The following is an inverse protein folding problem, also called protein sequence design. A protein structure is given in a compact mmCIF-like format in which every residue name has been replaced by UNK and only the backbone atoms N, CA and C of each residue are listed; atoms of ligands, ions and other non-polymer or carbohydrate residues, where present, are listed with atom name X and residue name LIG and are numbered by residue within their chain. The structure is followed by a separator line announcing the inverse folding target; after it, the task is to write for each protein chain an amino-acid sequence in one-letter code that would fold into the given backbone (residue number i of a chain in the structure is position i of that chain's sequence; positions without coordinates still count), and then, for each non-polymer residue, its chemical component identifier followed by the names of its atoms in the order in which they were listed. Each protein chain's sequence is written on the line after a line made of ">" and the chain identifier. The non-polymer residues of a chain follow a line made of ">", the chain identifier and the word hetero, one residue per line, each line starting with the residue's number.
data_IF_895832139731
#
_entry.id   IF_895832139731
#
_cell.length_a   1.000
_cell.length_b   1.000
_cell.length_c   1.000
_cell.angle_alpha   90.00
_cell.angle_beta   90.00
_cell.angle_gamma   90.00
#
_symmetry.space_group_name_H-M   'P 1'
#
loop_
_entity.id
_entity.type
_entity.pdbx_description
1 polymer ?
#
# COMPACT_ATOMS: atom_id res chain seq x y z
N UNK A 1 -1.23 -47.05 -4.69
CA UNK A 1 -2.59 -46.42 -5.46
C UNK A 1 -2.10 -44.82 -5.71
N UNK A 2 -2.09 -44.75 -6.82
CA UNK A 2 -3.19 -44.34 -7.91
C UNK A 2 -3.44 -42.79 -7.82
N UNK A 3 -3.06 -42.03 -8.80
CA UNK A 3 -3.37 -40.59 -9.20
C UNK A 3 -4.91 -40.35 -9.51
N UNK A 4 -5.71 -39.35 -9.43
CA UNK A 4 -6.81 -39.23 -9.34
C UNK A 4 -6.68 -38.00 -10.38
N UNK A 5 -6.64 -38.03 -11.73
CA UNK A 5 -6.66 -36.02 -12.45
C UNK A 5 -8.57 -36.52 -12.88
N UNK A 6 -8.87 -35.62 -12.47
CA UNK A 6 -10.71 -35.09 -12.73
C UNK A 6 -9.96 -33.41 -13.23
N UNK A 7 -10.78 -33.23 -14.48
CA UNK A 7 -11.25 -32.52 -15.58
C UNK A 7 -12.25 -32.08 -15.33
N UNK A 8 -12.92 -31.11 -14.51
CA UNK A 8 -14.66 -30.61 -14.85
C UNK A 8 -14.38 -29.35 -15.74
N UNK A 9 -15.26 -30.04 -17.00
CA UNK A 9 -15.75 -28.48 -17.83
C UNK A 9 -16.83 -28.26 -17.39
N UNK A 10 -16.80 -26.85 -17.32
CA UNK A 10 -18.47 -26.04 -16.95
C UNK A 10 -18.96 -25.32 -18.23
N UNK A 11 -19.72 -25.23 -18.62
CA UNK A 11 -20.53 -24.53 -19.73
C UNK A 11 -21.72 -24.77 -19.23
N UNK A 12 -22.78 -23.53 -19.28
CA UNK A 12 -24.14 -22.86 -19.42
C UNK A 12 -24.44 -23.29 -17.99
N UNK A 13 -25.53 -22.21 -17.35
CA UNK A 13 -25.84 -21.19 -17.53
C UNK A 13 -27.62 -20.36 -17.32
N UNK A 14 -28.15 -19.69 -16.61
CA UNK A 14 -29.25 -19.29 -16.49
C UNK A 14 -29.28 -18.12 -15.69
N UNK A 15 -30.25 -16.81 -16.11
CA UNK A 15 -31.17 -15.99 -15.40
C UNK A 15 -31.12 -14.22 -15.54
N UNK A 16 -31.39 -13.92 -16.97
CA UNK A 16 -32.60 -13.46 -17.18
C UNK A 16 -33.48 -12.73 -16.15
N UNK A 17 -33.59 -11.43 -16.56
CA UNK A 17 -34.97 -10.65 -15.90
C UNK A 17 -35.29 -9.95 -17.31
N UNK A 18 -37.00 -11.09 -17.75
CA UNK A 18 -37.69 -10.75 -18.31
C UNK A 18 -38.77 -9.37 -18.24
N UNK A 19 -38.92 -8.77 -19.17
CA UNK A 19 -39.95 -6.76 -18.99
C UNK A 19 -40.33 -7.39 -20.43
N UNK A 20 -42.04 -7.76 -20.37
CA UNK A 20 -42.02 -8.29 -22.28
C UNK A 20 -42.46 -6.94 -22.87
N UNK A 21 -42.01 -7.13 -23.94
CA UNK A 21 -43.05 -6.56 -25.07
C UNK A 21 -43.08 -7.10 -26.07
N UNK A 22 -44.27 -7.35 -27.02
CA UNK A 22 -44.44 -7.99 -27.89
C UNK A 22 -43.61 -8.09 -29.07
N UNK A 23 -43.25 -9.27 -29.99
CA UNK A 23 -42.17 -9.39 -30.93
C UNK A 23 -43.03 -8.86 -31.86
N UNK A 24 -42.90 -7.54 -32.29
CA UNK A 24 -42.94 -7.16 -33.81
C UNK A 24 -41.94 -7.27 -35.01
N UNK A 25 -42.59 -8.27 -35.42
CA UNK A 25 -41.21 -9.18 -37.03
C UNK A 25 -41.02 -7.87 -37.54
N UNK A 26 -39.97 -6.99 -37.31
CA UNK A 26 -39.47 -6.11 -38.28
C UNK A 26 -39.45 -6.72 -39.20
N UNK A 27 -39.65 -6.99 -40.87
CA UNK A 27 -38.92 -7.11 -41.92
C UNK A 27 -37.87 -6.22 -41.97
N UNK A 28 -36.62 -7.40 -42.46
CA UNK A 28 -35.58 -6.62 -42.61
C UNK A 28 -35.32 -6.10 -43.67
N UNK A 29 -35.55 -4.54 -42.79
CA UNK A 29 -35.57 -3.25 -44.33
C UNK A 29 -33.51 -3.52 -44.71
N UNK A 30 -33.99 -3.42 -45.70
CA UNK A 30 -32.34 -3.76 -46.32
C UNK A 30 -31.75 -2.42 -46.14
N UNK A 31 -30.82 -2.56 -45.15
CA UNK A 31 -29.60 -1.22 -45.41
C UNK A 31 -29.46 -0.44 -46.49
N UNK A 32 -29.30 0.84 -46.90
CA UNK A 32 -29.36 1.50 -47.86
C UNK A 32 -27.97 1.32 -48.13
N UNK A 33 -27.69 0.65 -49.18
CA UNK A 33 -25.65 0.51 -49.29
C UNK A 33 -25.00 2.10 -49.47
N UNK A 34 -24.57 2.07 -47.96
CA UNK A 34 -24.20 3.62 -48.00
C UNK A 34 -22.36 3.38 -48.90
N UNK A 35 -22.91 4.00 -49.77
CA UNK A 35 -21.49 4.01 -51.01
C UNK A 35 -20.75 5.16 -49.98
N UNK A 36 -20.18 4.70 -48.87
CA UNK A 36 -18.80 6.11 -48.59
C UNK A 36 -17.44 5.61 -49.11
N UNK A 37 -17.24 6.00 -49.82
CA UNK A 37 -15.90 5.88 -50.04
C UNK A 37 -14.63 5.33 -49.07
N UNK A 38 -14.32 4.28 -49.14
CA UNK A 38 -13.37 3.52 -48.50
C UNK A 38 -12.06 4.05 -48.01
N UNK A 39 -12.24 5.49 -47.29
CA UNK A 39 -11.00 6.32 -46.69
C UNK A 39 -9.70 5.02 -46.28
N UNK A 40 -8.88 5.93 -46.99
CA UNK A 40 -7.44 5.04 -47.12
C UNK A 40 -7.56 4.28 -45.76
N UNK A 41 -7.30 3.28 -45.63
CA UNK A 41 -6.84 3.20 -43.85
C UNK A 41 -5.12 2.95 -44.30
N UNK A 42 -5.44 4.19 -43.56
CA UNK A 42 -3.73 4.33 -43.10
C UNK A 42 -3.26 3.48 -41.88
N UNK A 43 -2.24 3.41 -42.62
CA UNK A 43 -1.05 2.18 -41.85
C UNK A 43 -1.14 2.79 -40.26
N UNK A 44 -0.50 1.47 -39.48
CA UNK A 44 -0.38 2.18 -37.74
C UNK A 44 0.40 3.41 -37.82
N UNK A 45 1.66 3.36 -38.47
CA UNK A 45 2.39 4.32 -38.27
C UNK A 45 1.65 5.86 -38.79
N UNK A 46 1.01 5.82 -39.71
CA UNK A 46 0.23 7.03 -40.43
C UNK A 46 -0.46 7.43 -39.52
N UNK A 47 -1.57 6.52 -38.70
CA UNK A 47 -2.39 7.04 -37.71
C UNK A 47 -1.79 7.23 -36.19
N UNK A 48 -0.52 6.89 -35.67
CA UNK A 48 0.36 7.68 -34.88
C UNK A 48 0.70 8.77 -35.35
N UNK A 49 1.15 9.22 -36.20
CA UNK A 49 1.65 10.62 -36.91
C UNK A 49 0.32 11.32 -36.44
N UNK A 50 -0.59 11.16 -37.76
CA UNK A 50 -2.39 11.85 -37.50
C UNK A 50 -2.45 12.19 -35.81
N UNK A 51 -2.10 10.99 -35.04
CA UNK A 51 -2.79 11.31 -34.06
C UNK A 51 -1.36 12.17 -32.86
N UNK A 52 -0.26 12.01 -33.07
CA UNK A 52 0.60 13.28 -32.52
C UNK A 52 0.62 14.55 -33.18
N UNK A 53 -0.20 14.80 -34.39
CA UNK A 53 -0.05 15.82 -35.42
C UNK A 53 -1.47 16.78 -34.68
N UNK A 54 -2.53 15.88 -34.17
CA UNK A 54 -3.71 16.43 -33.96
C UNK A 54 -3.46 16.33 -32.14
N UNK A 55 -2.42 16.39 -31.57
CA UNK A 55 -2.00 17.05 -30.29
C UNK A 55 -2.36 15.58 -29.20
N UNK A 56 -2.71 14.88 -29.83
CA UNK A 56 -3.00 13.43 -28.58
C UNK A 56 -1.27 13.12 -28.44
N UNK A 57 -1.47 12.79 -27.00
CA UNK A 57 0.02 13.00 -26.08
C UNK A 57 -0.15 10.61 -26.57
N UNK A 58 1.55 10.42 -26.60
CA UNK A 58 1.67 8.64 -26.89
C UNK A 58 1.53 8.30 -25.34
N UNK A 59 0.88 6.93 -25.58
CA UNK A 59 0.60 6.04 -24.23
C UNK A 59 1.52 6.75 -23.04
N UNK A 60 2.89 6.13 -23.94
CA UNK A 60 4.32 6.20 -22.82
C UNK A 60 4.41 7.81 -22.35
N UNK A 61 4.05 9.00 -22.87
CA UNK A 61 3.87 10.07 -22.17
C UNK A 61 2.88 10.60 -21.36
N UNK A 62 1.56 10.34 -21.46
CA UNK A 62 0.73 9.99 -20.37
C UNK A 62 0.97 9.34 -19.40
N UNK A 63 1.26 7.73 -19.19
CA UNK A 63 2.40 7.54 -18.50
C UNK A 63 2.91 7.81 -17.57
N UNK A 64 3.78 8.58 -17.86
CA UNK A 64 5.06 9.25 -17.03
C UNK A 64 4.49 10.48 -16.46
N UNK A 65 3.49 11.33 -17.15
CA UNK A 65 3.19 12.02 -16.19
C UNK A 65 1.99 12.31 -15.19
N UNK A 66 0.86 11.17 -15.83
CA UNK A 66 0.29 10.36 -14.64
C UNK A 66 1.11 9.64 -13.22
N UNK A 67 2.22 8.78 -13.23
CA UNK A 67 3.32 8.28 -12.77
C UNK A 67 3.48 9.70 -11.75
N UNK A 68 4.15 11.07 -12.40
CA UNK A 68 4.69 12.37 -11.75
C UNK A 68 3.40 12.90 -10.58
N UNK A 69 2.47 12.95 -11.78
CA UNK A 69 1.33 13.11 -10.79
C UNK A 69 1.06 12.48 -9.44
N UNK A 70 0.91 11.31 -9.62
CA UNK A 70 0.94 10.30 -8.53
C UNK A 70 1.83 10.56 -7.31
N UNK A 71 3.34 10.27 -8.12
CA UNK A 71 4.16 10.94 -6.91
C UNK A 71 4.58 12.12 -6.52
N UNK A 72 3.57 13.06 -6.87
CA UNK A 72 3.36 14.48 -6.17
C UNK A 72 2.56 14.53 -4.99
N UNK A 73 1.49 14.07 -5.62
CA UNK A 73 0.56 13.46 -4.44
C UNK A 73 0.80 12.86 -3.48
N UNK A 74 1.53 11.69 -3.26
CA UNK A 74 2.46 11.09 -2.69
C UNK A 74 3.17 11.88 -1.57
N UNK A 75 3.74 12.46 -2.27
CA UNK A 75 4.78 13.96 -1.23
C UNK A 75 4.08 14.67 -0.70
N UNK A 76 2.91 15.24 -1.55
CA UNK A 76 1.96 16.90 -0.59
C UNK A 76 1.46 15.54 0.23
N UNK A 77 0.82 14.42 0.40
CA UNK A 77 0.65 14.04 1.59
C UNK A 77 1.06 13.17 2.70
N UNK A 78 2.10 12.74 2.56
CA UNK A 78 3.56 12.99 3.31
C UNK A 78 3.96 14.43 3.95
N UNK A 79 4.20 15.21 3.39
CA UNK A 79 4.30 16.71 3.68
C UNK A 79 3.25 17.13 4.95
N UNK A 80 1.94 17.01 4.60
CA UNK A 80 0.82 17.15 5.28
C UNK A 80 0.92 15.88 6.29
N UNK A 81 1.58 15.01 6.95
CA UNK A 81 1.64 14.26 7.83
C UNK A 81 3.11 13.99 8.48
N UNK A 82 3.52 14.64 8.05
CA UNK A 82 5.52 14.55 8.31
C UNK A 82 5.70 14.28 9.80
N UNK A 83 5.15 14.67 10.45
CA UNK A 83 4.88 14.68 12.20
C UNK A 83 4.74 13.00 12.32
N UNK A 84 3.51 12.50 11.99
CA UNK A 84 3.55 11.16 11.99
C UNK A 84 4.51 10.21 11.23
N UNK A 85 4.92 10.64 10.45
CA UNK A 85 5.73 9.48 9.98
C UNK A 85 7.29 9.92 10.86
N UNK A 86 7.45 11.02 11.08
CA UNK A 86 8.42 11.09 11.64
C UNK A 86 8.28 10.29 13.40
N UNK A 87 7.42 10.51 13.63
CA UNK A 87 6.71 9.83 15.53
C UNK A 87 6.79 8.29 14.79
N UNK A 88 6.52 7.73 13.50
CA UNK A 88 6.20 6.18 13.53
C UNK A 88 7.76 5.91 13.40
N UNK A 89 8.79 6.54 12.88
CA UNK A 89 10.47 6.13 12.19
C UNK A 89 10.83 6.07 14.08
N UNK A 90 10.49 7.00 14.68
CA UNK A 90 10.92 7.04 16.19
C UNK A 90 10.15 6.17 17.01
N UNK A 91 9.65 5.58 17.19
CA UNK A 91 8.64 4.50 17.82
C UNK A 91 9.53 2.94 17.38
N UNK A 92 9.87 2.56 16.01
CA UNK A 92 10.63 1.63 15.63
C UNK A 92 11.92 1.51 16.19
N UNK A 93 12.62 3.30 16.08
CA UNK A 93 13.87 2.93 16.47
C UNK A 93 14.10 2.71 18.27
N UNK A 94 13.03 3.05 18.65
CA UNK A 94 12.90 2.96 20.31
C UNK A 94 12.89 2.05 20.79
N UNK A 95 12.23 0.24 20.14
CA UNK A 95 11.60 -0.43 20.35
C UNK A 95 13.23 -1.40 19.27
N UNK A 96 13.41 -0.88 18.72
CA UNK A 96 14.86 -1.90 18.22
C UNK A 96 15.92 -1.65 19.18
N UNK A 97 16.39 -0.07 20.06
CA UNK A 97 17.24 0.02 21.09
C UNK A 97 16.98 -0.54 21.98
N UNK A 98 15.47 -0.94 22.85
CA UNK A 98 15.11 -1.28 23.77
C UNK A 98 15.57 -2.98 24.10
N UNK A 99 15.46 -3.85 22.43
CA UNK A 99 15.55 -5.26 22.25
C UNK A 99 17.13 -5.45 21.90
N UNK A 100 17.59 -4.61 21.66
CA UNK A 100 19.30 -4.52 21.66
C UNK A 100 20.09 -4.38 23.40
N UNK A 101 19.49 -3.31 24.13
CA UNK A 101 19.92 -3.20 25.41
C UNK A 101 19.55 -4.41 26.53
N UNK A 102 18.18 -5.15 26.02
CA UNK A 102 18.00 -6.09 26.80
C UNK A 102 18.47 -7.49 26.30
N UNK A 103 18.33 -7.86 25.05
CA UNK A 103 18.51 -9.20 24.59
C UNK A 103 19.62 -9.50 25.38
N UNK A 104 21.12 -9.35 25.20
CA UNK A 104 22.66 -9.87 25.94
C UNK A 104 22.09 -10.42 27.25
N UNK A 105 21.40 -10.42 27.91
CA UNK A 105 20.95 -10.21 29.61
C UNK A 105 20.12 -11.47 29.40
N UNK A 106 18.98 -11.65 28.62
CA UNK A 106 18.85 -12.87 28.55
C UNK A 106 19.18 -14.23 29.06
N UNK A 107 20.20 -14.40 28.26
CA UNK A 107 20.75 -15.95 28.02
C UNK A 107 21.59 -16.07 29.53
N UNK A 108 21.85 -15.08 30.11
CA UNK A 108 22.88 -14.77 31.22
C UNK A 108 21.80 -14.93 32.52
N UNK A 109 20.39 -15.14 32.29
CA UNK A 109 20.08 -15.26 33.45
C UNK A 109 19.76 -16.51 34.33
N UNK A 110 19.29 -17.20 35.37
CA UNK A 110 19.16 -18.17 35.98
C UNK A 110 18.43 -18.73 35.44
N UNK A 111 17.31 -18.39 34.51
CA UNK A 111 15.93 -18.61 34.05
C UNK A 111 15.66 -17.69 32.72
N UNK A 112 16.31 -18.05 30.99
CA UNK A 112 16.43 -17.20 30.07
C UNK A 112 15.01 -17.09 29.55
N UNK A 113 14.15 -17.66 29.82
CA UNK A 113 12.44 -17.52 29.44
C UNK A 113 11.89 -16.80 29.41
N UNK A 114 12.01 -17.15 31.78
CA UNK A 114 11.23 -15.94 32.07
C UNK A 114 11.75 -14.68 31.95
N UNK A 115 13.19 -14.38 31.51
CA UNK A 115 13.49 -12.92 31.79
C UNK A 115 13.31 -12.37 30.14
N UNK A 116 13.11 -13.14 29.41
CA UNK A 116 12.55 -12.85 27.75
C UNK A 116 11.15 -12.24 28.23
N UNK A 117 10.25 -13.53 28.90
CA UNK A 117 8.86 -13.56 28.81
C UNK A 117 8.30 -11.94 29.86
N UNK A 118 9.52 -11.47 30.73
CA UNK A 118 9.02 -10.49 31.51
C UNK A 118 9.55 -9.14 30.78
N UNK A 119 10.35 -9.22 29.64
CA UNK A 119 10.52 -8.18 28.72
C UNK A 119 9.49 -7.87 27.67
N UNK A 120 9.27 -8.92 27.13
CA UNK A 120 8.14 -9.45 25.53
C UNK A 120 6.88 -8.82 26.64
N UNK A 121 6.41 -8.76 27.72
CA UNK A 121 4.67 -8.34 27.66
C UNK A 121 4.46 -6.64 27.45
N UNK A 122 5.39 -5.72 28.10
CA UNK A 122 5.51 -4.55 27.94
C UNK A 122 5.99 -4.22 26.66
N UNK A 123 6.87 -4.89 25.61
CA UNK A 123 7.54 -4.79 24.40
C UNK A 123 6.22 -5.05 23.51
N UNK A 124 5.54 -6.24 23.32
CA UNK A 124 4.55 -6.74 22.51
C UNK A 124 3.11 -5.78 23.16
N UNK A 125 3.12 -4.78 23.56
CA UNK A 125 1.99 -3.50 23.96
C UNK A 125 2.92 -2.18 23.01
N UNK A 126 3.74 -2.05 23.63
CA UNK A 126 4.22 -1.05 22.43
C UNK A 126 4.20 -1.23 21.02
N UNK A 127 4.89 -2.30 20.30
CA UNK A 127 4.87 -3.21 19.52
C UNK A 127 3.74 -2.95 18.76
N UNK A 128 2.13 -3.29 19.47
CA UNK A 128 1.21 -3.58 18.96
C UNK A 128 -0.01 -1.87 18.85
N UNK A 129 0.54 -1.03 19.65
CA UNK A 129 0.73 0.11 19.43
C UNK A 129 0.97 1.30 18.11
N UNK A 130 2.42 1.01 17.84
CA UNK A 130 2.96 1.18 16.70
C UNK A 130 2.30 0.33 15.27
N UNK A 131 2.01 -0.76 15.63
CA UNK A 131 0.75 -1.51 14.38
C UNK A 131 -0.27 -0.38 14.34
N UNK A 132 -0.98 0.12 15.15
CA UNK A 132 -2.01 0.90 14.81
C UNK A 132 -2.10 1.91 14.29
N UNK A 133 -0.59 2.98 14.88
CA UNK A 133 0.01 3.98 13.98
C UNK A 133 0.59 3.92 12.65
N UNK A 134 0.91 2.35 12.40
CA UNK A 134 1.36 2.23 10.94
C UNK A 134 0.35 2.31 10.31
N UNK A 135 -0.91 1.18 10.22
CA UNK A 135 -2.39 1.30 10.20
C UNK A 135 -3.28 2.71 9.45
N UNK A 136 -2.68 3.30 10.69
CA UNK A 136 -3.49 5.03 10.38
C UNK A 136 -2.87 6.00 9.69
N UNK A 137 -1.36 5.78 9.23
CA UNK A 137 -0.78 5.76 8.36
C UNK A 137 -0.67 5.93 7.12
N UNK A 138 -1.26 4.10 6.70
CA UNK A 138 -1.29 3.66 5.52
C UNK A 138 -2.34 3.94 4.72
N UNK A 139 -3.20 4.24 6.06
CA UNK A 139 -4.71 4.27 5.38
C UNK A 139 -4.80 5.74 4.16
N UNK A 140 -5.39 5.57 2.89
CA UNK A 140 -5.84 6.90 2.20
C UNK A 140 -3.91 7.09 1.24
N UNK A 141 -3.10 6.45 1.27
CA UNK A 141 -1.70 6.72 0.88
C UNK A 141 -2.30 5.67 -0.32
N UNK A 142 -0.65 6.27 -1.17
CA UNK A 142 -0.86 5.95 -2.66
C UNK A 142 0.24 4.74 -2.74
N UNK A 143 1.27 4.50 -1.41
CA UNK A 143 2.23 2.91 -1.50
C UNK A 143 3.12 2.75 -2.81
N UNK A 144 4.01 4.57 -3.04
CA UNK A 144 4.51 4.37 -4.57
C UNK A 144 6.18 4.25 -3.76
N UNK A 145 6.48 5.89 -3.44
CA UNK A 145 7.95 5.99 -3.49
C UNK A 145 7.92 5.95 -1.19
N UNK A 146 7.63 6.66 -0.59
CA UNK A 146 8.10 6.86 0.40
C UNK A 146 7.52 5.64 1.41
N UNK A 147 6.28 5.78 0.69
CA UNK A 147 4.80 4.84 1.76
C UNK A 147 5.80 3.11 1.55
N UNK A 148 5.67 2.78 0.27
CA UNK A 148 6.61 1.84 -0.28
C UNK A 148 7.79 1.35 0.66
N UNK A 149 8.71 2.26 1.17
CA UNK A 149 9.80 2.05 1.59
C UNK A 149 9.36 2.28 3.40
N UNK A 150 8.59 2.65 3.83
CA UNK A 150 8.01 2.61 4.85
C UNK A 150 6.83 0.94 5.26
N UNK A 151 6.34 0.19 4.10
CA UNK A 151 6.09 -0.62 4.24
C UNK A 151 7.14 -1.55 4.69
N UNK A 152 7.94 -1.54 3.46
CA UNK A 152 8.99 -2.13 3.62
C UNK A 152 9.95 -2.67 5.01
N UNK A 153 10.07 -1.22 5.59
CA UNK A 153 10.71 -0.93 6.55
C UNK A 153 10.04 -1.96 8.06
N UNK A 154 8.91 -1.50 7.75
CA UNK A 154 7.73 -2.42 8.66
C UNK A 154 7.91 -3.97 8.65
N UNK A 155 7.56 -3.73 7.66
CA UNK A 155 7.57 -5.45 7.57
C UNK A 155 9.10 -6.07 7.73
N UNK A 156 10.21 -5.64 7.47
CA UNK A 156 11.33 -5.96 8.26
C UNK A 156 11.22 -6.30 9.86
N UNK A 157 10.98 -4.85 10.46
CA UNK A 157 10.29 -4.55 11.70
C UNK A 157 9.93 -5.70 12.50
N UNK A 158 8.72 -6.53 11.94
CA UNK A 158 7.55 -7.39 11.93
C UNK A 158 8.44 -8.27 12.09
N UNK A 159 9.45 -8.62 10.79
CA UNK A 159 10.08 -10.41 10.92
C UNK A 159 11.36 -10.29 12.53
N UNK A 160 12.03 -8.97 12.24
CA UNK A 160 12.85 -8.51 13.62
C UNK A 160 12.14 -9.21 14.22
N UNK A 161 10.94 -8.86 15.19
CA UNK A 161 10.08 -8.77 16.20
C UNK A 161 9.68 -10.11 16.57
N UNK A 162 9.67 -10.78 15.00
CA UNK A 162 8.77 -12.45 14.98
C UNK A 162 10.24 -13.35 15.97
N UNK A 163 11.23 -12.75 15.26
CA UNK A 163 12.46 -13.42 15.59
C UNK A 163 13.19 -13.11 17.17
N UNK A 164 12.34 -12.50 18.01
CA UNK A 164 12.86 -12.45 19.22
C UNK A 164 13.13 -13.29 20.21
N UNK A 165 13.61 -13.79 20.75
CA UNK A 165 13.81 -15.30 21.54
C UNK A 165 14.60 -15.05 22.54
N UNK A 166 14.76 -15.89 23.97
CA UNK A 166 15.65 -15.46 24.72
C UNK A 166 17.33 -15.79 24.76
N UNK A 167 17.50 -16.18 23.31
CA UNK A 167 19.00 -16.62 22.65
C UNK A 167 19.59 -15.73 21.55
N UNK A 168 18.41 -15.00 21.22
CA UNK A 168 18.50 -13.83 20.26
C UNK A 168 19.87 -13.26 20.11
N UNK A 169 20.22 -12.54 21.28
CA UNK A 169 21.48 -11.86 20.96
C UNK A 169 22.65 -12.77 20.70
N UNK A 170 22.88 -14.32 20.37
CA UNK A 170 23.88 -14.71 20.45
C UNK A 170 23.95 -15.20 18.85
N UNK A 171 22.67 -14.75 18.04
CA UNK A 171 22.68 -15.09 17.07
C UNK A 171 23.31 -14.14 15.82
N UNK A 172 23.79 -14.52 14.69
CA UNK A 172 24.31 -13.96 13.80
C UNK A 172 23.84 -13.25 13.11
N UNK A 173 22.58 -12.96 12.81
CA UNK A 173 21.77 -12.23 12.61
C UNK A 173 20.70 -11.17 13.09
N UNK A 174 20.94 -10.93 14.69
CA UNK A 174 20.61 -10.47 15.53
C UNK A 174 21.32 -8.47 15.12
N UNK A 175 22.82 -8.53 15.35
CA UNK A 175 23.37 -7.32 15.32
C UNK A 175 23.07 -7.03 14.09
N UNK A 176 23.06 -8.15 12.85
CA UNK A 176 22.67 -7.43 11.42
C UNK A 176 21.46 -6.53 10.96
N UNK A 177 20.70 -7.54 11.83
CA UNK A 177 19.01 -6.79 11.62
C UNK A 177 18.54 -5.80 12.28
N UNK A 178 19.47 -5.36 13.65
CA UNK A 178 19.27 -3.69 13.91
C UNK A 178 19.92 -3.29 12.95
N UNK A 179 21.26 -3.52 12.41
CA UNK A 179 22.24 -2.19 11.54
C UNK A 179 21.04 -2.01 10.56
N UNK A 180 20.71 -2.94 9.79
CA UNK A 180 19.76 -3.01 8.43
C UNK A 180 18.25 -2.14 8.38
N UNK A 181 18.14 -2.55 9.95
CA UNK A 181 16.83 -1.91 10.27
C UNK A 181 16.79 -0.06 10.17
N UNK A 182 18.24 0.10 10.86
CA UNK A 182 18.35 1.72 11.32
C UNK A 182 18.54 1.78 9.94
N UNK A 183 19.37 1.22 9.01
CA UNK A 183 19.92 1.99 7.22
C UNK A 183 18.60 1.90 6.96
N UNK A 184 17.23 1.53 7.30
CA UNK A 184 16.14 1.99 6.10
C UNK A 184 15.61 3.00 6.50
N UNK A 185 15.64 2.97 8.32
CA UNK A 185 14.87 4.28 8.41
C UNK A 185 15.43 5.45 8.38
N UNK A 186 17.10 5.70 8.41
CA UNK A 186 17.69 6.63 7.97
C UNK A 186 17.94 7.36 6.91
N UNK A 187 17.72 6.28 5.34
CA UNK A 187 17.11 6.63 4.64
C UNK A 187 15.55 6.97 3.95
N UNK A 188 14.62 6.56 4.97
CA UNK A 188 13.28 7.33 4.80
C UNK A 188 13.52 8.82 5.52
N UNK A 189 14.73 8.41 6.54
CA UNK A 189 14.27 10.44 7.47
C UNK A 189 14.86 11.43 6.09
N UNK A 190 15.71 11.02 5.49
CA UNK A 190 16.37 11.48 4.54
C UNK A 190 15.38 11.85 3.18
N UNK A 191 14.51 11.43 3.06
CA UNK A 191 13.69 11.83 2.06
C UNK A 191 12.41 12.45 2.77
N UNK A 192 12.21 12.41 4.25
CA UNK A 192 11.17 13.10 5.06
C UNK A 192 11.63 14.73 5.20
N UNK A 193 13.32 14.56 5.27
CA UNK A 193 13.37 15.85 5.14
C UNK A 193 13.56 16.52 3.82
N UNK A 194 13.81 15.81 2.73
CA UNK A 194 14.32 16.28 1.59
C UNK A 194 12.70 17.20 0.95
N UNK A 195 11.29 16.03 1.54
CA UNK A 195 9.80 16.84 1.34
C UNK A 195 9.41 17.94 2.95
N UNK A 196 10.14 18.38 3.38
CA UNK A 196 10.16 19.09 4.51
C UNK A 196 10.41 20.23 4.04
N UNK A 197 11.44 20.32 2.71
CA UNK A 197 12.19 21.14 2.10
C UNK A 197 12.11 21.43 1.26
N UNK A 198 10.72 20.79 0.70
CA UNK A 198 10.57 21.28 -0.63
C UNK A 198 9.47 22.56 -0.79
N UNK A 199 9.85 23.70 -1.07
CA UNK A 199 8.30 24.62 -0.84
C UNK A 199 7.55 24.00 -1.98
N UNK A 200 7.72 23.78 -2.97
CA UNK A 200 6.34 23.38 -4.58
C UNK A 200 5.53 22.13 -4.02
N UNK A 201 5.67 21.64 -3.29
CA UNK A 201 4.87 20.69 -2.24
C UNK A 201 3.58 21.77 -1.52
N UNK A 202 2.61 20.83 -1.63
CA UNK A 202 1.42 21.38 -0.63
C UNK A 202 1.26 20.93 0.82
N UNK A 203 0.74 21.57 1.67
CA UNK A 203 0.08 20.75 2.94
C UNK A 203 -1.55 21.18 3.39
N UNK A 204 -2.53 19.88 3.43
CA UNK A 204 -3.42 20.17 3.23
C UNK A 204 -3.90 20.81 5.01
N UNK A 205 -4.09 22.23 4.48
CA UNK A 205 -4.63 23.00 5.92
C UNK A 205 -5.60 22.65 6.62
N UNK A 206 -6.57 21.39 6.06
CA UNK A 206 -7.61 20.86 7.13
C UNK A 206 -7.53 19.65 7.82
N UNK A 207 -5.80 19.42 7.27
CA UNK A 207 -5.93 18.18 8.16
C UNK A 207 -5.77 18.39 9.74
N UNK A 208 -6.68 17.27 10.13
CA UNK A 208 -6.47 17.47 11.50
C UNK A 208 -5.75 15.95 12.18
N UNK A 209 -4.62 16.34 12.76
CA UNK A 209 -3.68 15.18 13.25
C UNK A 209 -4.49 13.73 14.28
N UNK A 210 -5.27 13.59 14.40
CA UNK A 210 -5.42 12.62 15.40
C UNK A 210 -7.15 12.80 15.16
N UNK A 211 -7.81 13.02 13.91
CA UNK A 211 -9.48 12.72 13.79
C UNK A 211 -9.34 11.48 13.29
N UNK A 212 -9.89 10.67 14.76
CA UNK A 212 -10.12 8.99 14.38
C UNK A 212 -11.81 9.48 13.22
N UNK A 213 -11.97 8.05 12.53
CA UNK A 213 -12.49 8.15 11.06
C UNK A 213 -13.82 8.64 11.33
N UNK A 214 -14.64 9.24 9.69
CA UNK A 214 -15.92 9.59 9.63
C UNK A 214 -16.48 7.81 9.91
N UNK A 215 -16.37 7.74 11.16
CA UNK A 215 -17.68 6.39 11.58
C UNK A 215 -18.89 7.10 11.64
N UNK A 216 -19.62 7.31 10.55
CA UNK A 216 -21.24 6.96 10.69
C UNK A 216 -21.60 6.95 11.52
N UNK A 217 -22.52 7.61 12.56
CA UNK A 217 -23.34 6.99 14.03
C UNK A 217 -24.35 6.04 13.48
N UNK A 218 -23.88 4.61 13.81
CA UNK A 218 -24.62 3.64 13.69
C UNK A 218 -26.26 3.84 13.98
N UNK A 219 -27.10 3.73 13.61
CA UNK A 219 -28.69 4.25 14.00
C UNK A 219 -29.07 3.56 14.93
N UNK A 220 -28.89 4.42 16.25
CA UNK A 220 -29.32 3.03 17.33
C UNK A 220 -30.89 2.54 16.90
N UNK A 221 -31.12 1.23 17.24
CA UNK A 221 -32.05 0.79 17.05
C UNK A 221 -33.12 1.03 18.18
N UNK A 222 -34.33 1.37 17.52
CA UNK A 222 -35.49 1.82 18.81
C UNK A 222 -35.41 0.45 19.66
N UNK A 223 -35.09 0.44 20.85
CA UNK A 223 -35.70 -0.17 22.34
C UNK A 223 -37.21 -0.56 21.94
N UNK A 224 -37.53 -2.00 21.95
CA UNK A 224 -38.68 -2.76 21.76
C UNK A 224 -38.67 -3.51 23.38
#
# INVERSE_FOLDING_TARGET
>A
MRSLVCAAALVIGLGACDTGQPKVELEPQKAPKSDKPKKPEMTPEQLAEARRKAGFKDTNELAEENIAAMRKGEREWVKTRLAEHRAMLDGVRKLLERAEKAAPKWPKAKDAQKAFEGFSEKYKEDAKALDEDFDALMEGGSQIDVQAKLITMYRSFENFNGDLGPEISAEEGFGKGLEDLRAQIDEIVKELDAIEKDESLKVNENYEAGAEGDAKPKPDKPKK
#
